data_IF_617134908678
#
_entry.id   IF_617134908678
#
_cell.length_a   1.000
_cell.length_b   1.000
_cell.length_c   1.000
_cell.angle_alpha   90.00
_cell.angle_beta   90.00
_cell.angle_gamma   90.00
#
_symmetry.space_group_name_H-M   'P 1'
#
loop_
_entity.id
_entity.type
_entity.pdbx_description
1 polymer ?
#
# COMPACT_ATOMS: atom_id res chain seq x y z
N UNK A 1 23.10 4.43 1.65
CA UNK A 1 21.45 3.77 1.64
C UNK A 1 20.68 4.96 1.72
N UNK A 2 19.98 5.26 0.23
CA UNK A 2 19.26 6.55 0.22
C UNK A 2 18.14 6.28 0.86
N UNK A 3 17.60 7.29 1.51
CA UNK A 3 16.77 7.13 2.98
C UNK A 3 15.32 6.72 2.53
N UNK A 4 14.80 5.52 3.00
CA UNK A 4 13.84 4.86 2.75
C UNK A 4 12.43 5.81 3.09
N UNK A 5 13.03 6.55 3.73
CA UNK A 5 11.50 8.10 4.29
C UNK A 5 11.52 8.98 2.47
N UNK A 6 12.39 9.21 1.99
CA UNK A 6 12.53 9.91 0.98
C UNK A 6 11.87 9.13 -0.13
N UNK A 7 12.04 7.73 -0.47
CA UNK A 7 11.30 7.21 -1.35
C UNK A 7 9.44 7.30 -1.53
N UNK A 8 8.90 7.28 0.06
CA UNK A 8 7.21 7.87 0.49
C UNK A 8 6.79 8.75 -0.14
N UNK A 9 7.39 9.88 -0.22
CA UNK A 9 7.53 11.15 -0.11
C UNK A 9 7.36 11.49 -1.48
N UNK A 10 8.34 11.22 -2.02
CA UNK A 10 8.44 11.19 -3.80
C UNK A 10 7.71 10.76 -4.50
N UNK A 11 7.52 9.43 -4.40
CA UNK A 11 6.32 8.86 -5.16
C UNK A 11 4.81 9.75 -4.76
N UNK A 12 4.45 9.85 -3.65
CA UNK A 12 3.37 10.79 -3.09
C UNK A 12 3.44 11.94 -3.98
N UNK A 13 4.23 12.72 -4.30
CA UNK A 13 4.45 14.26 -5.06
C UNK A 13 4.61 13.84 -6.05
N UNK A 14 4.78 12.74 -6.91
CA UNK A 14 4.39 12.21 -7.91
C UNK A 14 3.66 11.67 -8.59
N UNK A 15 2.66 12.10 -7.54
CA UNK A 15 1.21 11.08 -8.08
C UNK A 15 0.79 12.38 -9.02
N UNK A 16 -0.19 11.91 -10.01
CA UNK A 16 -0.61 12.77 -10.97
C UNK A 16 -2.04 12.33 -11.04
N UNK A 17 -3.36 13.31 -11.41
CA UNK A 17 -4.77 12.63 -11.65
C UNK A 17 -5.24 11.49 -12.34
N UNK A 18 -4.31 11.41 -13.62
CA UNK A 18 -4.47 10.29 -14.90
C UNK A 18 -3.71 9.25 -13.80
N UNK A 19 -3.38 8.87 -12.74
CA UNK A 19 -3.25 7.75 -11.58
C UNK A 19 -3.81 7.94 -11.09
N UNK A 20 -5.13 8.68 -10.78
CA UNK A 20 -5.91 8.25 -9.67
C UNK A 20 -7.34 8.53 -10.32
N UNK A 21 -7.87 7.26 -9.42
CA UNK A 21 -9.30 6.63 -9.60
C UNK A 21 -10.33 6.73 -8.06
N UNK A 22 -11.11 7.73 -8.50
CA UNK A 22 -12.13 8.71 -7.55
C UNK A 22 -13.30 8.80 -8.33
N UNK A 23 -14.02 7.91 -9.14
CA UNK A 23 -15.03 8.13 -9.72
C UNK A 23 -16.38 7.61 -8.69
N UNK A 24 -17.39 8.54 -8.36
CA UNK A 24 -18.70 7.89 -7.67
C UNK A 24 -18.83 6.17 -7.43
N UNK A 25 -18.87 5.66 -8.69
CA UNK A 25 -19.04 4.17 -8.68
C UNK A 25 -17.88 3.44 -7.91
N UNK A 26 -16.91 3.58 -8.28
CA UNK A 26 -14.96 3.48 -7.79
C UNK A 26 -15.42 3.86 -6.25
N UNK A 27 -15.72 4.64 -5.30
CA UNK A 27 -16.01 4.85 -4.28
C UNK A 27 -16.92 4.19 -3.68
N UNK A 28 -18.28 4.35 -4.04
CA UNK A 28 -19.17 3.60 -3.99
C UNK A 28 -18.90 1.53 -3.65
N UNK A 29 -18.24 1.29 -4.51
CA UNK A 29 -17.79 -0.24 -4.63
C UNK A 29 -16.64 -0.21 -3.92
N UNK A 30 -16.30 0.62 -3.22
CA UNK A 30 -14.68 0.39 -2.43
C UNK A 30 -13.45 0.08 -3.43
N UNK A 31 -13.81 0.52 -4.37
CA UNK A 31 -12.31 0.50 -5.68
C UNK A 31 -11.66 1.32 -5.91
N UNK A 32 -11.88 2.66 -5.09
CA UNK A 32 -11.18 3.61 -5.65
C UNK A 32 -9.53 3.51 -5.35
N UNK A 33 -9.10 3.86 -6.01
CA UNK A 33 -7.36 3.56 -6.14
C UNK A 33 -6.72 4.86 -6.55
N UNK A 34 -5.23 4.74 -6.08
CA UNK A 34 -3.94 5.39 -6.65
C UNK A 34 -3.29 4.37 -7.46
N UNK A 35 -2.54 4.46 -8.70
CA UNK A 35 -1.69 3.71 -9.09
C UNK A 35 0.16 4.47 -9.13
N UNK A 36 0.52 3.93 -8.57
CA UNK A 36 1.80 4.85 -8.32
C UNK A 36 3.04 3.85 -9.67
N UNK A 37 3.32 4.91 -10.29
CA UNK A 37 3.82 4.62 -11.92
C UNK A 37 5.05 5.54 -12.09
N UNK A 38 4.75 6.96 -11.00
CA UNK A 38 5.69 8.20 -11.10
C UNK A 38 6.16 8.51 -9.86
N UNK A 39 7.52 9.32 -10.04
CA UNK A 39 8.32 9.78 -8.77
C UNK A 39 8.20 11.54 -8.88
N UNK A 40 8.34 12.02 -8.07
CA UNK A 40 9.40 13.85 -8.30
C UNK A 40 10.58 13.77 -7.14
N UNK A 41 11.91 13.75 -7.92
CA UNK A 41 12.93 14.28 -7.66
C UNK A 41 13.70 15.13 -8.06
N UNK A 42 14.55 15.57 -7.14
CA UNK A 42 15.60 16.45 -7.38
C UNK A 42 16.90 15.75 -7.97
N UNK A 43 17.33 15.97 -9.10
CA UNK A 43 18.26 15.49 -9.67
C UNK A 43 19.58 16.38 -10.13
N UNK A 44 20.46 16.32 -10.50
CA UNK A 44 21.77 16.85 -11.23
C UNK A 44 21.58 17.34 -12.22
N UNK A 45 21.88 18.44 -12.82
CA UNK A 45 21.61 18.58 -14.23
C UNK A 45 22.88 17.85 -15.25
N UNK A 46 23.86 18.21 -14.60
CA UNK A 46 25.01 17.59 -15.54
C UNK A 46 24.56 15.93 -15.48
N UNK A 47 24.55 14.80 -14.03
CA UNK A 47 24.17 13.57 -14.33
C UNK A 47 23.14 13.47 -15.46
N UNK A 48 22.17 14.21 -15.20
CA UNK A 48 20.81 13.80 -16.20
C UNK A 48 21.05 14.02 -17.92
N UNK A 49 22.06 15.06 -17.80
CA UNK A 49 22.89 15.27 -19.20
C UNK A 49 22.90 14.21 -19.72
N UNK A 50 24.59 13.72 -18.78
CA UNK A 50 25.12 12.55 -18.83
C UNK A 50 24.69 11.30 -19.02
N UNK A 51 23.35 10.90 -18.47
CA UNK A 51 22.38 10.01 -18.52
C UNK A 51 21.27 9.83 -20.05
N UNK A 52 21.40 11.10 -20.76
CA UNK A 52 20.59 11.09 -21.58
C UNK A 52 18.96 11.52 -21.53
N UNK A 53 18.76 11.87 -20.15
CA UNK A 53 17.20 11.52 -19.69
C UNK A 53 16.23 10.51 -19.77
N UNK A 54 17.12 9.68 -19.41
CA UNK A 54 16.50 8.39 -19.11
C UNK A 54 15.77 8.21 -17.78
N UNK A 55 14.41 7.43 -18.40
CA UNK A 55 13.13 7.28 -17.06
C UNK A 55 12.94 8.80 -16.98
N UNK A 56 13.04 9.93 -17.11
CA UNK A 56 12.45 11.52 -16.99
C UNK A 56 11.55 11.44 -17.89
N UNK A 57 10.03 11.58 -17.26
CA UNK A 57 8.83 11.86 -17.83
C UNK A 57 8.69 13.22 -18.16
N UNK A 58 9.07 14.31 -17.69
CA UNK A 58 8.71 15.74 -17.24
C UNK A 58 10.49 16.53 -16.13
N UNK A 59 10.78 17.57 -16.93
CA UNK A 59 11.71 18.48 -16.56
C UNK A 59 10.66 19.26 -16.00
N UNK A 60 10.77 20.11 -14.49
CA UNK A 60 9.65 21.35 -14.17
C UNK A 60 10.43 22.56 -14.29
N UNK A 61 10.08 23.81 -14.77
CA UNK A 61 10.84 25.11 -14.66
C UNK A 61 11.31 25.32 -13.27
N UNK A 62 12.68 26.18 -13.51
CA UNK A 62 13.48 26.55 -12.54
C UNK A 62 12.73 28.16 -12.30
N UNK A 63 12.85 28.58 -11.02
CA UNK A 63 13.18 29.36 -10.56
C UNK A 63 14.09 30.19 -10.66
N UNK A 64 15.39 29.67 -11.23
CA UNK A 64 16.91 29.96 -11.13
C UNK A 64 17.74 29.64 -12.19
N UNK A 65 18.19 29.90 -13.06
CA UNK A 65 18.90 28.70 -14.16
C UNK A 65 19.99 28.53 -13.33
N UNK A 66 20.57 29.16 -12.49
CA UNK A 66 22.01 29.58 -11.60
C UNK A 66 21.66 27.39 -10.98
N UNK A 67 20.44 26.99 -10.36
CA UNK A 67 20.69 25.66 -9.75
C UNK A 67 21.35 24.61 -10.21
N UNK A 68 22.22 24.07 -9.47
CA UNK A 68 22.66 22.68 -9.93
C UNK A 68 22.17 21.69 -10.45
N UNK A 69 20.76 21.77 -9.39
CA UNK A 69 20.11 20.67 -9.54
C UNK A 69 18.58 20.96 -10.30
N UNK A 70 17.97 20.18 -11.10
CA UNK A 70 16.56 20.92 -10.94
C UNK A 70 15.50 19.40 -10.66
N UNK A 71 14.08 19.65 -10.82
CA UNK A 71 13.07 19.04 -10.32
C UNK A 71 11.98 18.02 -11.35
N UNK A 72 12.28 16.97 -11.47
CA UNK A 72 12.05 15.87 -12.53
C UNK A 72 10.92 14.91 -11.96
N UNK A 73 10.03 14.92 -12.82
CA UNK A 73 8.84 13.19 -13.07
C UNK A 73 10.01 12.56 -13.73
N UNK A 74 10.01 11.23 -12.80
CA UNK A 74 10.46 10.24 -13.57
C UNK A 74 9.77 9.04 -13.65
N UNK A 75 9.93 7.87 -13.91
CA UNK A 75 9.20 6.74 -13.61
C UNK A 75 10.41 5.75 -12.31
N UNK A 76 9.19 5.28 -11.43
CA UNK A 76 10.36 4.33 -10.74
C UNK A 76 11.66 3.52 -10.76
N UNK A 77 12.58 3.44 -10.03
CA UNK A 77 14.22 2.71 -10.27
C UNK A 77 13.77 1.07 -10.56
N UNK A 78 12.22 0.54 -9.99
CA UNK A 78 12.51 -0.58 -9.81
C UNK A 78 10.35 -1.00 -10.39
N UNK A 79 10.45 -2.50 -11.20
CA UNK A 79 9.41 -2.75 -11.37
C UNK A 79 8.16 -2.63 -10.07
N UNK A 80 8.91 -3.31 -9.08
CA UNK A 80 8.12 -3.27 -7.67
C UNK A 80 7.51 -2.49 -7.07
N UNK A 81 8.27 -1.49 -7.81
CA UNK A 81 8.00 0.14 -7.33
C UNK A 81 6.48 0.48 -7.72
N UNK A 82 5.98 0.43 -8.86
CA UNK A 82 4.90 0.52 -9.58
C UNK A 82 4.05 -0.86 -9.24
N UNK A 83 2.71 0.39 -8.56
CA UNK A 83 1.56 -0.44 -7.77
C UNK A 83 0.12 0.02 -7.52
N UNK A 84 -0.44 -0.63 -7.50
CA UNK A 84 -1.98 0.01 -7.24
C UNK A 84 -2.07 -0.05 -5.22
N UNK A 85 -2.59 1.24 -5.22
CA UNK A 85 -3.17 1.26 -3.74
C UNK A 85 -4.79 1.63 -3.69
N UNK A 86 -5.33 0.40 -3.11
CA UNK A 86 -6.62 0.95 -2.57
C UNK A 86 -6.61 1.77 -1.91
N UNK A 87 -7.57 2.75 -1.73
CA UNK A 87 -8.06 3.97 -1.21
C UNK A 87 -9.09 3.60 0.13
N UNK A 88 -9.09 3.87 1.31
CA UNK A 88 -10.53 3.83 2.58
C UNK A 88 -11.12 4.94 1.48
N UNK A 89 -12.52 4.80 2.00
CA UNK A 89 -13.58 5.75 1.26
C UNK A 89 -13.48 7.28 1.85
N UNK A 90 -13.35 7.38 3.33
CA UNK A 90 -12.88 8.92 3.45
C UNK A 90 -11.31 9.42 2.52
N UNK A 91 -10.71 9.08 2.34
CA UNK A 91 -9.51 9.32 1.57
C UNK A 91 -9.64 9.53 0.44
N UNK A 92 -10.30 8.83 -0.57
CA UNK A 92 -10.93 8.89 -1.77
C UNK A 92 -12.04 10.48 -2.12
N UNK A 93 -12.89 10.64 -0.40
CA UNK A 93 -13.74 11.21 -0.94
C UNK A 93 -12.90 13.29 -0.04
N UNK A 94 -12.00 12.84 0.32
CA UNK A 94 -10.99 13.73 0.75
C UNK A 94 -10.57 14.10 -1.04
N UNK A 95 -10.10 13.18 -1.77
CA UNK A 95 -9.53 13.58 -3.02
C UNK A 95 -10.06 14.16 -3.28
N UNK A 96 -11.31 13.73 -3.83
CA UNK A 96 -12.70 14.91 -4.34
C UNK A 96 -12.47 16.09 -4.07
N UNK A 97 -12.77 16.59 -3.20
CA UNK A 97 -12.70 17.77 -2.43
C UNK A 97 -11.61 18.48 -2.92
N UNK A 98 -10.26 17.86 -2.79
CA UNK A 98 -9.05 18.56 -3.09
C UNK A 98 -9.30 18.61 -4.54
N UNK A 99 -9.33 18.14 -5.36
CA UNK A 99 -9.46 17.83 -6.78
C UNK A 99 -10.20 19.05 -7.30
N UNK A 100 -11.73 19.53 -6.05
CA UNK A 100 -12.52 20.68 -6.74
C UNK A 100 -11.47 21.66 -6.65
N UNK A 101 -11.20 22.05 -5.24
CA UNK A 101 -10.62 22.95 -4.62
C UNK A 101 -9.29 23.48 -5.75
N UNK A 102 -8.95 22.34 -6.20
CA UNK A 102 -7.65 22.64 -7.11
C UNK A 102 -8.10 23.34 -8.46
N UNK A 103 -8.99 22.69 -9.16
CA UNK A 103 -9.78 22.60 -10.32
C UNK A 103 -10.13 24.12 -10.37
N UNK A 104 -11.13 24.67 -9.07
CA UNK A 104 -11.31 26.19 -9.17
C UNK A 104 -10.51 27.40 -8.95
N UNK A 105 -9.28 26.82 -8.31
CA UNK A 105 -8.16 27.66 -8.29
C UNK A 105 -7.35 28.00 -9.84
N UNK A 106 -7.35 26.55 -10.35
CA UNK A 106 -7.23 26.73 -11.87
C UNK A 106 -8.07 27.68 -12.71
N UNK A 107 -9.31 27.37 -12.68
CA UNK A 107 -10.22 27.92 -13.14
C UNK A 107 -9.58 30.15 -12.62
N UNK A 108 -9.86 30.10 -11.48
CA UNK A 108 -9.70 31.33 -11.20
C UNK A 108 -8.03 32.09 -11.08
N UNK A 109 -6.82 31.35 -11.62
CA UNK A 109 -5.67 32.16 -12.05
C UNK A 109 -5.70 32.12 -13.74
N UNK A 110 -6.45 30.63 -14.60
CA UNK A 110 -6.27 30.77 -15.79
C UNK A 110 -4.48 30.31 -16.01
N UNK A 111 -4.29 31.22 -17.27
CA UNK A 111 -3.39 31.68 -17.48
C UNK A 111 -1.69 31.58 -16.60
N UNK A 112 -2.15 31.90 -15.11
CA UNK A 112 -0.91 32.10 -14.16
C UNK A 112 -0.60 30.58 -13.72
N UNK A 113 -1.71 29.74 -14.03
CA UNK A 113 -1.97 28.38 -13.08
C UNK A 113 -1.07 27.27 -14.06
N UNK A 114 0.23 26.66 -13.63
CA UNK A 114 0.59 25.91 -14.44
C UNK A 114 0.23 24.85 -14.35
N UNK A 115 -0.54 23.90 -15.35
CA UNK A 115 -1.14 23.08 -15.15
C UNK A 115 -0.63 21.78 -15.42
N UNK A 116 0.36 20.92 -14.55
CA UNK A 116 1.03 19.48 -14.36
C UNK A 116 0.28 18.68 -14.17
N UNK A 117 -0.70 18.45 -13.58
CA UNK A 117 -1.49 17.27 -13.29
C UNK A 117 -1.54 16.83 -12.34
N UNK A 118 -0.62 17.33 -11.41
CA UNK A 118 -0.45 16.92 -10.18
C UNK A 118 -1.55 16.64 -9.40
N UNK A 119 -1.53 16.15 -8.15
CA UNK A 119 -2.35 15.68 -7.43
C UNK A 119 -1.90 17.00 -5.94
N UNK A 120 -0.32 16.81 -5.63
CA UNK A 120 0.05 17.74 -4.38
C UNK A 120 0.88 18.66 -4.80
N UNK A 121 0.17 19.53 -6.31
CA UNK A 121 0.75 21.15 -6.80
C UNK A 121 0.39 21.79 -5.72
N UNK A 122 1.22 23.11 -5.91
CA UNK A 122 1.39 24.15 -5.04
C UNK A 122 0.19 25.18 -5.18
N UNK A 123 -0.21 26.26 -4.98
CA UNK A 123 -1.59 27.31 -5.05
C UNK A 123 -0.94 27.49 -6.57
N UNK A 124 -0.15 27.42 -7.44
CA UNK A 124 0.46 28.20 -8.79
C UNK A 124 0.27 27.01 -9.47
N UNK A 125 0.02 25.48 -9.12
CA UNK A 125 0.18 24.28 -10.11
C UNK A 125 1.54 23.91 -9.92
N UNK A 126 2.35 24.41 -9.32
CA UNK A 126 4.03 23.88 -9.53
C UNK A 126 3.86 22.79 -8.33
N UNK A 127 4.67 21.78 -8.75
CA UNK A 127 5.09 20.74 -7.61
C UNK A 127 5.66 21.59 -6.71
N UNK A 128 4.92 20.80 -5.65
CA UNK A 128 5.64 20.78 -4.21
C UNK A 128 6.63 20.11 -4.05
N UNK A 129 7.83 20.69 -3.00
CA UNK A 129 8.96 20.23 -2.66
C UNK A 129 8.84 19.50 -1.53
N UNK A 130 9.72 18.43 -1.39
CA UNK A 130 9.84 17.05 -0.22
C UNK A 130 10.03 18.05 1.19
N UNK A 131 10.85 19.23 0.65
CA UNK A 131 11.23 20.00 2.37
C UNK A 131 10.42 21.07 2.89
N UNK A 132 9.21 21.62 1.97
CA UNK A 132 7.72 22.32 2.41
C UNK A 132 6.82 20.74 3.14
N UNK A 133 6.50 19.78 2.49
CA UNK A 133 5.49 18.62 3.55
C UNK A 133 6.63 18.19 4.97
N UNK A 134 8.01 18.29 4.84
CA UNK A 134 8.76 17.76 5.73
C UNK A 134 8.62 19.01 7.03
N UNK A 135 8.69 20.19 6.34
CA UNK A 135 8.92 21.51 7.28
C UNK A 135 7.07 21.36 7.80
N UNK A 136 5.86 21.61 7.16
CA UNK A 136 4.67 21.64 7.37
C UNK A 136 4.12 20.13 8.72
N UNK A 137 4.80 19.38 8.16
CA UNK A 137 4.90 18.28 9.07
C UNK A 137 5.68 18.49 10.81
N UNK A 138 6.21 18.48 10.67
CA UNK A 138 7.07 19.14 12.09
C UNK A 138 5.94 20.22 12.67
N UNK A 139 5.89 21.08 11.53
CA UNK A 139 4.94 22.35 12.16
C UNK A 139 3.70 21.90 13.01
N UNK A 140 3.07 20.85 12.08
CA UNK A 140 1.97 20.69 12.56
C UNK A 140 1.98 19.85 13.42
N UNK A 141 3.05 18.48 13.85
CA UNK A 141 3.91 17.96 15.35
C UNK A 141 3.91 19.01 16.10
N UNK A 142 4.07 19.74 16.21
CA UNK A 142 4.83 21.25 17.15
C UNK A 142 3.83 21.54 17.89
N UNK A 143 2.54 22.11 16.61
CA UNK A 143 1.59 23.22 17.08
C UNK A 143 0.47 22.42 17.97
N UNK A 144 0.58 20.77 17.75
CA UNK A 144 -0.75 20.18 18.55
C UNK A 144 -0.31 19.15 19.35
N UNK A 145 1.24 19.60 19.87
CA UNK A 145 1.76 18.84 21.20
C UNK A 145 1.70 17.65 20.64
N UNK A 146 2.23 16.65 19.53
CA UNK A 146 1.83 15.24 19.46
C UNK A 146 3.91 14.82 19.53
N UNK A 147 3.76 13.34 19.48
CA UNK A 147 4.75 13.00 19.98
C UNK A 147 5.89 13.32 18.32
N UNK A 148 6.73 13.65 18.82
CA UNK A 148 8.36 13.88 17.86
C UNK A 148 7.77 12.28 16.97
N UNK A 149 7.41 12.59 15.64
CA UNK A 149 7.91 11.10 14.75
C UNK A 149 8.31 11.90 13.46
N UNK A 150 8.96 11.52 12.72
CA UNK A 150 9.42 11.72 11.28
C UNK A 150 8.41 11.00 10.16
N UNK A 151 8.39 11.90 8.74
CA UNK A 151 7.37 11.46 7.82
C UNK A 151 7.01 10.16 7.74
N UNK A 152 8.68 9.36 7.88
CA UNK A 152 8.58 7.77 7.36
C UNK A 152 8.16 6.65 8.54
N UNK A 153 7.80 7.42 9.69
CA UNK A 153 7.24 6.64 10.72
C UNK A 153 5.78 6.31 10.16
N UNK A 154 4.98 7.07 9.87
CA UNK A 154 3.92 6.62 8.86
C UNK A 154 3.92 5.84 8.36
N UNK A 155 4.56 5.32 7.47
CA UNK A 155 4.89 4.33 6.90
C UNK A 155 5.06 3.19 7.49
N UNK A 156 5.85 2.89 8.21
CA UNK A 156 6.01 1.76 9.95
C UNK A 156 4.76 1.92 10.26
N UNK A 157 3.93 2.60 10.83
CA UNK A 157 2.21 2.98 11.51
C UNK A 157 1.38 1.92 10.85
N UNK A 158 1.28 2.51 9.21
CA UNK A 158 0.60 1.79 8.32
C UNK A 158 1.18 0.22 8.08
N UNK A 159 2.25 0.05 7.79
CA UNK A 159 2.60 -1.82 8.12
C UNK A 159 2.06 -2.33 9.25
N UNK A 160 2.00 -1.78 10.27
CA UNK A 160 2.01 -2.44 11.52
C UNK A 160 0.62 -2.93 11.45
N UNK A 161 -0.75 -1.47 11.22
CA UNK A 161 -1.76 -2.02 11.38
C UNK A 161 -2.22 -2.73 10.44
N UNK A 162 -1.98 -2.64 9.40
CA UNK A 162 -2.37 -3.56 8.08
C UNK A 162 -2.25 -4.75 8.49
N UNK A 163 -0.83 -5.61 9.09
CA UNK A 163 -0.49 -6.76 9.58
C UNK A 163 -1.73 -7.07 10.81
N UNK A 164 -2.08 -6.24 11.79
CA UNK A 164 -2.76 -6.84 12.75
C UNK A 164 -4.17 -6.90 12.40
N UNK A 165 -4.59 -6.00 11.34
CA UNK A 165 -6.03 -5.94 11.16
C UNK A 165 -6.74 -7.17 10.12
N UNK A 166 -5.25 -7.46 9.17
CA UNK A 166 -5.83 -8.82 8.38
C UNK A 166 -4.97 -9.66 8.75
N UNK A 167 -4.76 -10.39 10.12
CA UNK A 167 -4.58 -11.46 10.69
C UNK A 167 -2.63 -11.78 10.00
N UNK A 168 -2.20 -11.10 10.08
CA UNK A 168 -0.64 -11.04 9.48
C UNK A 168 -0.41 -11.57 8.35
N UNK A 169 -1.42 -11.28 7.00
CA UNK A 169 -1.07 -11.61 5.90
C UNK A 169 0.27 -10.80 4.90
N UNK A 170 1.24 -11.09 5.27
CA UNK A 170 2.01 -10.16 4.75
C UNK A 170 2.51 -10.08 3.34
N UNK A 171 1.84 -11.43 2.62
CA UNK A 171 1.76 -10.80 1.34
C UNK A 171 0.76 -9.55 0.68
N UNK A 172 -0.21 -9.49 1.60
CA UNK A 172 -1.10 -8.36 1.39
C UNK A 172 -0.18 -6.90 1.26
N UNK A 173 0.17 -6.91 2.75
CA UNK A 173 1.08 -5.94 2.85
C UNK A 173 2.40 -5.68 2.22
N UNK A 174 2.58 -6.41 1.52
CA UNK A 174 3.81 -6.24 0.71
C UNK A 174 3.50 -5.96 -0.72
N UNK A 175 2.41 -6.31 -0.82
CA UNK A 175 1.54 -5.10 -1.89
C UNK A 175 1.53 -4.06 -2.23
N UNK A 176 1.32 -3.49 -0.87
CA UNK A 176 0.57 -2.28 -0.69
C UNK A 176 1.59 -1.00 -0.58
N UNK A 177 2.42 -1.73 0.14
CA UNK A 177 3.63 -1.26 1.20
C UNK A 177 4.99 -0.75 -0.13
N UNK A 178 4.92 -1.70 -1.41
CA UNK A 178 6.12 -1.96 -2.46
C UNK A 178 7.28 -1.99 -2.03
N UNK A 179 7.76 -3.39 -1.27
CA UNK A 179 8.66 -3.84 -1.18
C UNK A 179 9.01 -4.77 -1.83
N UNK A 180 10.42 -4.91 -2.01
CA UNK A 180 10.97 -5.73 -2.89
C UNK A 180 10.98 -7.49 -2.29
N UNK A 181 10.82 -7.19 -1.12
CA UNK A 181 10.83 -8.77 -0.43
C UNK A 181 9.97 -8.76 0.70
N UNK A 182 9.64 -9.72 0.99
CA UNK A 182 8.36 -10.35 1.99
C UNK A 182 9.70 -10.43 3.30
N UNK A 183 10.86 -10.61 3.25
CA UNK A 183 11.49 -10.93 4.24
C UNK A 183 11.81 -9.40 4.92
N UNK A 184 11.87 -8.48 4.23
CA UNK A 184 12.02 -7.50 4.58
C UNK A 184 11.09 -6.54 5.75
N UNK A 185 9.43 -6.88 5.31
CA UNK A 185 8.50 -6.49 6.58
C UNK A 185 8.35 -8.24 7.58
N UNK A 186 9.19 -8.77 7.18
CA UNK A 186 8.92 -10.09 8.13
C UNK A 186 9.80 -9.51 9.38
N UNK A 187 11.23 -9.40 8.82
CA UNK A 187 12.20 -8.91 9.68
C UNK A 187 12.12 -7.83 10.69
N UNK A 188 11.05 -6.63 10.05
CA UNK A 188 11.14 -5.39 11.17
C UNK A 188 9.67 -5.59 12.12
N UNK A 189 9.02 -6.35 11.62
CA UNK A 189 7.48 -6.62 12.31
C UNK A 189 7.23 -7.83 12.78
N UNK A 190 8.10 -8.87 12.92
CA UNK A 190 8.49 -9.93 13.85
C UNK A 190 7.61 -10.29 15.30
N UNK A 191 7.96 -9.24 16.41
CA UNK A 191 7.40 -9.37 17.35
C UNK A 191 5.94 -8.78 17.28
N UNK A 192 5.15 -8.54 16.07
CA UNK A 192 3.76 -8.61 15.95
C UNK A 192 3.23 -9.86 16.31
N UNK A 193 4.07 -11.02 14.88
CA UNK A 193 3.78 -12.14 14.73
C UNK A 193 3.90 -12.64 15.96
N UNK A 194 5.11 -12.56 16.97
CA UNK A 194 5.02 -13.42 18.06
C UNK A 194 3.88 -13.58 19.35
N UNK A 195 2.89 -12.30 18.89
CA UNK A 195 1.82 -12.06 19.48
C UNK A 195 0.38 -13.15 18.91
N UNK A 196 0.47 -13.13 17.65
CA UNK A 196 -0.23 -13.92 17.42
C UNK A 196 -0.22 -16.07 17.13
N UNK A 197 1.03 -16.57 17.17
CA UNK A 197 1.54 -17.41 17.45
C UNK A 197 0.98 -17.82 18.55
N UNK A 198 1.03 -16.86 19.32
CA UNK A 198 0.59 -17.54 21.16
C UNK A 198 -0.68 -17.55 20.80
N UNK A 199 -1.70 -16.81 20.18
CA UNK A 199 -2.92 -16.91 19.95
C UNK A 199 -3.06 -18.22 19.08
N UNK A 200 -2.50 -18.97 18.41
CA UNK A 200 -1.88 -19.88 17.67
C UNK A 200 -1.97 -21.08 18.34
N UNK A 201 -1.30 -20.99 19.11
CA UNK A 201 -1.16 -21.88 20.31
C UNK A 201 -2.77 -22.32 20.38
N UNK A 202 -2.94 -21.16 21.40
CA UNK A 202 -4.38 -21.36 22.08
C UNK A 202 -5.84 -22.00 21.07
N UNK A 203 -5.75 -21.11 20.12
CA UNK A 203 -6.37 -21.54 19.07
C UNK A 203 -6.35 -23.31 18.78
N UNK A 204 -5.38 -23.58 18.39
CA UNK A 204 -4.92 -24.82 18.34
C UNK A 204 -5.27 -26.42 19.75
N UNK A 205 -5.00 -26.06 21.17
CA UNK A 205 -5.16 -26.28 21.72
C UNK A 205 -6.79 -26.19 21.96
N UNK A 206 -7.37 -25.13 21.52
CA UNK A 206 -8.75 -25.12 21.77
C UNK A 206 -9.94 -26.23 20.67
N UNK A 207 -8.93 -25.98 19.40
CA UNK A 207 -9.68 -26.99 18.41
C UNK A 207 -9.19 -28.31 18.31
N UNK A 208 -8.01 -29.06 19.00
CA UNK A 208 -7.45 -30.36 19.26
C UNK A 208 -7.88 -30.78 20.41
N UNK A 209 -7.39 -30.08 21.77
CA UNK A 209 -7.06 -30.72 22.91
C UNK A 209 -7.53 -30.63 23.83
N UNK A 210 -8.83 -29.54 23.90
CA UNK A 210 -9.87 -29.15 24.49
C UNK A 210 -10.89 -30.42 24.24
N UNK A 211 -10.68 -31.81 24.02
CA UNK A 211 -11.92 -32.88 24.18
C UNK A 211 -12.91 -32.93 24.93
N UNK A 212 -13.83 -32.52 24.31
CA UNK A 212 -16.21 -33.30 24.67
C UNK A 212 -16.47 -32.45 23.15
N UNK A 213 -16.64 -33.77 22.53
CA UNK A 213 -18.05 -33.38 21.67
C UNK A 213 -17.76 -32.62 20.59
N UNK A 214 -17.79 -33.17 19.02
CA UNK A 214 -17.90 -33.04 18.16
C UNK A 214 -19.18 -32.03 18.24
N UNK A 215 -19.50 -30.39 18.31
CA UNK A 215 -20.59 -29.85 18.21
C UNK A 215 -20.13 -28.12 17.81
N UNK A 216 -19.60 -27.92 16.45
CA UNK A 216 -19.79 -26.53 15.47
C UNK A 216 -18.76 -25.52 16.29
N UNK A 217 -17.68 -25.40 15.48
CA UNK A 217 -16.91 -24.42 15.31
C UNK A 217 -17.42 -23.22 14.79
N UNK A 218 -18.12 -22.41 16.18
CA UNK A 218 -18.29 -21.29 16.34
C UNK A 218 -17.29 -20.07 15.73
N UNK A 219 -17.14 -19.75 14.59
CA UNK A 219 -16.19 -18.70 14.48
C UNK A 219 -16.84 -17.32 14.56
N UNK A 220 -15.67 -16.76 15.32
CA UNK A 220 -15.56 -15.46 16.00
C UNK A 220 -16.84 -14.31 15.35
N UNK A 221 -17.23 -13.96 16.36
CA UNK A 221 -18.73 -13.30 15.66
C UNK A 221 -18.45 -11.70 15.11
N UNK A 222 -18.72 -12.03 13.62
CA UNK A 222 -18.47 -11.43 12.30
C UNK A 222 -19.43 -9.64 12.65
N UNK A 223 -19.12 -8.53 13.05
CA UNK A 223 -19.43 -7.36 12.66
C UNK A 223 -19.59 -7.34 11.43
N UNK A 224 -21.08 -7.47 11.00
CA UNK A 224 -21.40 -6.61 9.41
C UNK A 224 -20.43 -6.47 8.51
N UNK A 225 -20.37 -7.42 7.70
CA UNK A 225 -19.64 -7.02 6.15
C UNK A 225 -20.16 -8.02 5.22
N UNK A 226 -21.35 -8.06 4.10
CA UNK A 226 -21.73 -9.18 3.47
C UNK A 226 -20.30 -9.94 2.55
N UNK A 227 -19.69 -10.90 2.92
CA UNK A 227 -18.98 -11.24 1.93
C UNK A 227 -19.35 -12.99 1.35
N UNK A 228 -19.19 -13.21 0.32
CA UNK A 228 -19.72 -14.40 -0.32
C UNK A 228 -19.55 -15.09 0.28
N UNK A 229 -19.98 -15.92 1.04
CA UNK A 229 -19.07 -17.77 1.08
C UNK A 229 -18.48 -17.98 0.70
N UNK A 230 -17.41 -17.97 0.95
CA UNK A 230 -16.32 -19.96 0.47
C UNK A 230 -17.21 -21.00 0.73
N UNK A 231 -17.16 -21.68 -0.09
CA UNK A 231 -17.69 -23.16 0.00
C UNK A 231 -17.00 -23.73 1.07
N UNK A 232 -17.38 -24.10 2.28
CA UNK A 232 -17.05 -25.09 3.18
C UNK A 232 -17.92 -26.62 2.73
N UNK A 233 -17.02 -27.27 2.70
CA UNK A 233 -17.66 -28.82 1.93
C UNK A 233 -16.66 -29.39 1.33
N UNK A 234 -15.22 -30.07 1.29
CA UNK A 234 -15.28 -31.29 0.43
C UNK A 234 -16.45 -31.97 -0.04
N UNK A 235 -16.58 -31.94 -1.28
CA UNK A 235 -17.73 -32.26 -1.99
C UNK A 235 -18.01 -33.97 -2.08
N UNK A 236 -18.71 -34.46 -1.08
CA UNK A 236 -18.77 -36.10 -1.01
C UNK A 236 -18.63 -36.60 -2.39
N UNK A 237 -19.05 -36.41 -3.34
CA UNK A 237 -18.89 -36.70 -4.70
C UNK A 237 -17.52 -37.05 -5.22
N UNK A 238 -16.79 -35.80 -4.67
CA UNK A 238 -14.88 -35.66 -5.13
C UNK A 238 -14.18 -36.05 -4.18
N UNK A 239 -15.13 -36.51 -3.00
CA UNK A 239 -13.96 -37.60 -2.08
C UNK A 239 -14.44 -39.21 -2.56
N UNK A 240 -15.36 -39.28 -3.10
CA UNK A 240 -16.12 -40.78 -3.84
C UNK A 240 -14.88 -41.39 -4.84
N UNK A 241 -14.86 -40.25 -6.09
CA UNK A 241 -13.79 -40.10 -6.94
C UNK A 241 -12.38 -40.33 -6.74
N UNK A 242 -12.08 -39.72 -5.41
CA UNK A 242 -10.26 -39.67 -5.19
C UNK A 242 -10.02 -40.82 -4.52
N UNK A 243 -11.38 -41.32 -3.90
CA UNK A 243 -10.94 -42.60 -3.14
C UNK A 243 -11.42 -43.82 -4.33
N UNK A 244 -11.73 -43.73 -5.55
CA UNK A 244 -12.08 -44.86 -5.97
C UNK A 244 -10.86 -44.50 -7.00
N UNK A 245 -10.17 -43.70 -6.96
CA UNK A 245 -8.99 -43.84 -8.34
C UNK A 245 -8.14 -45.09 -7.43
N UNK A 246 -7.40 -46.02 -7.75
CA UNK A 246 -6.37 -46.95 -7.00
C UNK A 246 -4.98 -46.28 -6.91
N UNK A 247 -4.68 -45.15 -7.46
CA UNK A 247 -3.39 -44.45 -7.05
C UNK A 247 -3.42 -43.84 -6.06
N UNK A 248 -4.39 -43.22 -6.33
CA UNK A 248 -4.62 -42.19 -4.88
C UNK A 248 -4.66 -43.03 -3.35
N UNK A 249 -5.84 -44.13 -3.78
CA UNK A 249 -5.79 -44.86 -2.49
C UNK A 249 -4.65 -45.66 -1.92
N UNK A 250 -4.17 -45.64 -3.24
CA UNK A 250 -2.07 -46.47 -2.70
C UNK A 250 -1.25 -45.21 -1.92
N UNK A 251 -1.14 -44.20 -2.35
CA UNK A 251 -0.11 -42.70 -2.20
C UNK A 251 -1.49 -42.63 -0.38
N UNK A 252 -2.97 -42.56 -0.15
CA UNK A 252 -2.82 -42.20 1.38
C UNK A 252 -2.61 -43.20 2.06
N UNK A 253 -2.85 -45.01 1.80
CA UNK A 253 -2.35 -46.09 2.14
C UNK A 253 -0.64 -46.02 2.74
N UNK A 254 0.14 -45.80 1.94
CA UNK A 254 1.72 -45.25 1.65
C UNK A 254 2.14 -44.56 3.17
N UNK A 255 1.47 -43.16 3.07
CA UNK A 255 0.96 -42.09 3.79
C UNK A 255 0.80 -42.39 5.43
N UNK A 256 -0.58 -43.31 5.35
CA UNK A 256 -0.99 -43.57 6.74
C UNK A 256 0.26 -44.54 6.99
N UNK A 257 0.74 -45.80 6.70
CA UNK A 257 1.59 -46.09 6.95
C UNK A 257 3.30 -45.44 7.34
N UNK A 258 3.47 -44.07 6.93
CA UNK A 258 4.62 -43.44 7.47
C UNK A 258 4.47 -42.75 8.30
N UNK A 259 3.20 -42.16 9.48
CA UNK A 259 3.16 -41.96 10.31
C UNK A 259 2.80 -42.89 11.42
N UNK A 260 2.71 -44.25 11.44
CA UNK A 260 2.75 -44.82 12.62
C UNK A 260 4.70 -45.62 13.07
#
# INVERSE_FOLDING_TARGET
>A
LPNLAQFCLTVTLGLTWDCVDISPESIAAGKAYVYVNKELQRVDKSVMKALGKKDVLRVFPELRESNKTVLVLKKPKTATSTRKIFLPKTVAEMLVEWKREQDFTKEALGNEYADFDLVMANGLGMPTEQSRITALFAELIEKNDLPKVVFHSLRHSSITYKLKLNGGDIKSVQGDSGHAQAQMVTDQYSHILDDDRKNNAALFEKAFYSGKGSDSIEAPAETGSEAKAAPSGVDPDLLAKILSNPEMAALLTTLAKSLN
#
